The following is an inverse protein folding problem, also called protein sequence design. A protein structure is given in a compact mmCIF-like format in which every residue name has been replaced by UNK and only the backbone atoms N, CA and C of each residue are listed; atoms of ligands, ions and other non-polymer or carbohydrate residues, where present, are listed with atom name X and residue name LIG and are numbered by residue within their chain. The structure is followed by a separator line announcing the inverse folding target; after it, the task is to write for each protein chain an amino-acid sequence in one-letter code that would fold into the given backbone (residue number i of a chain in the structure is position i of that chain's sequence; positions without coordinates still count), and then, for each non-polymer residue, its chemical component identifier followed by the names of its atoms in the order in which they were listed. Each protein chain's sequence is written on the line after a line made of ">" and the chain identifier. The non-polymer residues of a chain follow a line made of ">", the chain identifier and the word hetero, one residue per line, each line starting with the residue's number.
data_IF_260995278077
#
_entry.id   IF_260995278077
#
_cell.length_a   1.000
_cell.length_b   1.000
_cell.length_c   1.000
_cell.angle_alpha   90.00
_cell.angle_beta   90.00
_cell.angle_gamma   90.00
#
_symmetry.space_group_name_H-M   'P 1'
#
loop_
_entity.id
_entity.type
_entity.pdbx_description
1 polymer ?
#
# COMPACT_ATOMS: atom_id res chain seq x y z
N UNK A 1 -5.49 -4.92 5.83
CA UNK A 1 -4.69 -4.04 5.74
C UNK A 1 -5.27 -2.69 4.74
N UNK A 2 -5.14 -1.85 5.62
CA UNK A 2 -5.63 -0.51 4.73
C UNK A 2 -5.88 -1.08 2.92
N UNK A 3 -3.95 -0.67 2.87
CA UNK A 3 -3.53 -0.93 1.36
C UNK A 3 -3.80 -1.88 0.59
N UNK A 4 -4.69 -3.39 1.55
CA UNK A 4 -4.89 -4.44 0.71
C UNK A 4 -6.30 -4.30 0.39
N UNK A 5 -7.18 -3.55 1.16
CA UNK A 5 -8.36 -3.26 1.13
C UNK A 5 -8.61 -2.52 -0.22
N UNK A 6 -7.67 -1.52 -0.06
CA UNK A 6 -7.45 -0.58 -1.46
C UNK A 6 -7.48 -1.12 -2.64
N UNK A 7 -6.58 -2.13 -2.88
CA UNK A 7 -5.93 -3.16 -4.06
C UNK A 7 -7.01 -3.86 -4.43
N UNK A 8 -7.48 -4.60 -3.15
CA UNK A 8 -8.82 -5.01 -3.85
C UNK A 8 -10.09 -4.01 -4.72
N UNK A 9 -10.48 -2.64 -3.69
CA UNK A 9 -11.31 -2.13 -4.39
C UNK A 9 -10.85 -1.64 -5.53
N UNK A 10 -9.99 -1.73 -5.43
CA UNK A 10 -9.19 0.02 -6.73
C UNK A 10 -8.74 -1.07 -8.41
N UNK A 11 -8.93 -2.86 -7.78
CA UNK A 11 -9.12 -3.77 -8.88
C UNK A 11 -10.18 -3.86 -9.71
N UNK A 12 -11.33 -4.18 -8.85
CA UNK A 12 -12.80 -4.01 -9.38
C UNK A 12 -12.98 -2.22 -9.84
N UNK A 13 -12.35 -2.08 -9.97
CA UNK A 13 -12.83 -0.43 -10.19
C UNK A 13 -13.74 0.58 -9.63
N UNK A 14 -13.76 0.49 -8.04
CA UNK A 14 -14.55 1.12 -7.12
C UNK A 14 -13.87 2.30 -6.83
N UNK A 15 -14.16 3.73 -6.78
CA UNK A 15 -14.16 4.83 -6.37
C UNK A 15 -15.19 5.51 -5.76
N UNK A 16 -14.72 5.61 -4.50
CA UNK A 16 -15.99 6.25 -3.35
C UNK A 16 -15.58 6.85 -2.47
N UNK A 17 -16.16 7.94 -2.29
CA UNK A 17 -15.81 8.86 -1.14
C UNK A 17 -15.10 8.32 0.19
N UNK A 18 -15.83 7.58 0.37
CA UNK A 18 -15.72 6.50 1.83
C UNK A 18 -14.03 6.31 1.55
N UNK A 19 -13.11 5.70 0.15
CA UNK A 19 -12.18 5.03 0.48
C UNK A 19 -11.05 6.50 0.76
N UNK A 20 -11.58 7.50 1.06
CA UNK A 20 -10.38 9.16 1.15
C UNK A 20 -9.42 8.82 2.39
N UNK A 21 -10.17 8.72 3.51
CA UNK A 21 -9.71 8.21 4.35
C UNK A 21 -8.57 7.00 4.62
N UNK A 22 -8.89 5.79 3.73
CA UNK A 22 -7.79 4.72 3.76
C UNK A 22 -6.54 5.71 2.41
N UNK A 23 -6.67 6.48 1.52
CA UNK A 23 -5.71 7.13 0.75
C UNK A 23 -5.10 7.92 1.42
N UNK A 24 -5.28 8.89 2.09
CA UNK A 24 -4.80 9.71 3.34
C UNK A 24 -4.02 9.13 4.11
N UNK A 25 -4.27 7.94 4.65
CA UNK A 25 -3.11 7.15 5.46
C UNK A 25 -2.39 6.55 4.62
N UNK A 26 -2.44 6.12 3.41
CA UNK A 26 -2.18 5.38 2.35
C UNK A 26 -0.64 6.74 2.05
N UNK A 27 -0.87 7.69 1.50
CA UNK A 27 -0.52 8.51 1.03
C UNK A 27 0.93 9.62 2.38
N UNK A 28 0.01 9.93 3.54
CA UNK A 28 0.79 9.92 4.29
C UNK A 28 1.99 9.60 4.98
N UNK A 29 2.13 8.32 4.79
CA UNK A 29 3.05 6.99 5.11
C UNK A 29 4.20 6.87 4.04
N UNK A 30 4.12 7.64 3.14
CA UNK A 30 5.06 7.59 2.01
C UNK A 30 6.15 9.12 2.42
N UNK A 31 7.10 8.19 2.20
CA UNK A 31 8.60 8.82 2.42
C UNK A 31 8.84 9.47 1.27
N UNK A 32 10.20 10.82 1.74
CA UNK A 32 10.86 11.72 0.43
C UNK A 32 10.97 11.18 -0.58
N UNK A 33 11.61 9.71 -0.44
CA UNK A 33 11.98 8.76 -2.13
C UNK A 33 10.65 8.20 -2.60
N UNK A 34 9.30 8.93 -2.58
CA UNK A 34 8.15 7.76 -2.61
C UNK A 34 8.11 6.29 -2.43
N UNK A 35 8.56 5.56 -0.87
CA UNK A 35 8.47 4.32 -0.81
C UNK A 35 8.02 4.51 0.29
N UNK A 36 7.19 3.13 0.81
CA UNK A 36 7.10 2.57 2.12
C UNK A 36 7.54 1.66 3.10
N UNK A 37 7.72 1.39 4.44
CA UNK A 37 8.41 0.89 5.21
C UNK A 37 7.68 -0.08 5.53
N UNK A 38 8.03 -1.22 6.11
CA UNK A 38 7.52 -2.66 6.24
C UNK A 38 7.50 -2.20 7.69
N UNK A 39 6.02 -1.85 8.20
CA UNK A 39 5.40 -1.93 9.80
C UNK A 39 5.60 -2.79 10.78
N UNK A 40 4.89 -3.79 9.71
CA UNK A 40 4.69 -5.33 10.57
C UNK A 40 5.36 -6.88 9.56
N UNK A 41 5.85 -7.64 10.33
CA UNK A 41 6.09 -8.75 9.89
C UNK A 41 5.61 -10.06 9.78
N UNK A 42 6.12 -11.06 9.74
CA UNK A 42 5.81 -12.50 10.43
C UNK A 42 7.18 -13.36 10.17
N UNK A 43 8.04 -12.39 9.81
CA UNK A 43 9.30 -12.83 9.35
C UNK A 43 9.50 -13.77 11.49
N UNK A 44 10.08 -14.50 11.41
CA UNK A 44 10.15 -15.87 12.69
C UNK A 44 8.76 -16.61 13.08
N UNK A 45 7.76 -16.54 12.19
CA UNK A 45 6.90 -17.45 12.12
C UNK A 45 7.02 -18.43 10.67
N UNK A 46 7.54 -17.36 9.91
CA UNK A 46 7.76 -18.13 8.54
C UNK A 46 8.85 -18.85 8.12
N UNK A 47 9.24 -19.31 7.20
CA UNK A 47 10.68 -20.41 6.92
C UNK A 47 11.75 -19.76 6.48
N UNK A 48 10.92 -18.53 5.17
CA UNK A 48 11.54 -17.15 4.89
C UNK A 48 11.42 -16.19 5.48
N UNK A 49 12.59 -15.10 5.92
CA UNK A 49 12.64 -13.91 5.94
C UNK A 49 12.49 -13.04 5.05
N UNK A 50 11.19 -11.89 5.22
CA UNK A 50 10.99 -11.18 4.13
C UNK A 50 10.93 -9.98 4.67
N UNK A 51 12.39 -9.32 3.94
CA UNK A 51 12.24 -7.86 4.29
C UNK A 51 12.66 -7.58 5.87
N UNK A 52 13.24 -6.24 6.06
CA UNK A 52 13.54 -5.92 7.55
C UNK A 52 12.37 -4.80 7.94
N UNK A 53 11.90 -4.89 8.69
CA UNK A 53 10.60 -4.29 9.53
C UNK A 53 11.72 -2.68 10.23
N UNK A 54 11.26 -1.57 9.54
CA UNK A 54 11.32 -0.18 9.88
C UNK A 54 12.30 0.11 8.76
N UNK A 55 12.34 -0.55 7.59
CA UNK A 55 13.18 -0.07 6.16
C UNK A 55 11.97 0.14 5.10
N UNK A 56 12.81 0.12 4.24
CA UNK A 56 11.41 1.06 2.93
C UNK A 56 11.34 -0.76 2.59
N UNK A 57 9.87 -1.32 2.21
CA UNK A 57 9.83 -2.23 1.78
C UNK A 57 9.27 -2.39 -0.02
N UNK A 58 10.16 -2.91 -0.89
CA UNK A 58 9.87 -3.44 -1.93
C UNK A 58 8.31 -3.63 -2.55
N UNK A 59 7.50 -4.25 -1.10
CA UNK A 59 6.54 -5.36 -1.73
C UNK A 59 5.41 -4.03 -1.56
N UNK A 60 5.55 -3.11 0.17
CA UNK A 60 4.43 -2.11 0.17
C UNK A 60 4.25 -1.17 -0.55
N UNK A 61 5.74 -0.40 -1.23
CA UNK A 61 6.19 0.62 -2.11
C UNK A 61 5.26 0.00 -3.69
N UNK A 62 5.61 -1.18 -4.26
CA UNK A 62 4.84 -1.63 -5.18
C UNK A 62 3.28 -1.81 -5.22
N UNK A 63 2.95 -2.24 -4.23
CA UNK A 63 1.37 -2.45 -3.72
C UNK A 63 0.72 -0.79 -3.61
N UNK A 64 1.60 -0.12 -3.16
CA UNK A 64 1.32 1.43 -2.76
C UNK A 64 0.86 2.21 -4.19
N UNK A 65 1.90 1.91 -5.18
CA UNK A 65 1.97 2.57 -6.07
C UNK A 65 1.02 1.91 -7.21
N UNK A 66 0.87 0.77 -7.18
CA UNK A 66 -0.13 0.18 -7.50
C UNK A 66 -1.76 0.67 -7.73
N UNK A 67 -2.15 0.51 -6.96
CA UNK A 67 -2.84 1.39 -5.71
C UNK A 67 -3.24 2.75 -6.28
N UNK A 68 -2.56 3.71 -5.69
CA UNK A 68 -2.78 5.25 -6.19
C UNK A 68 -2.55 4.95 -7.71
N UNK A 69 -1.85 4.52 -8.70
CA UNK A 69 -1.95 4.75 -10.20
C UNK A 69 -3.17 3.79 -10.69
N UNK A 70 -3.75 2.65 -10.35
CA UNK A 70 -5.32 2.71 -10.71
C UNK A 70 -6.23 4.09 -9.96
N UNK A 71 -6.14 4.40 -8.48
CA UNK A 71 -6.76 5.66 -8.42
C UNK A 71 -7.12 6.86 -8.96
N UNK A 72 -6.01 6.95 -9.54
CA UNK A 72 -5.73 8.01 -10.44
C UNK A 72 -5.78 7.96 -11.84
N UNK A 73 -5.64 6.77 -12.30
CA UNK A 73 -6.13 6.48 -13.58
C UNK A 73 -8.08 6.18 -13.78
N UNK A 74 -8.80 5.96 -12.98
CA UNK A 74 -9.96 5.64 -13.12
C UNK A 74 -10.52 6.87 -13.36
N UNK A 75 -10.15 7.84 -14.03
CA UNK A 75 -11.09 8.78 -14.64
C UNK A 75 -11.08 9.26 -15.79
N UNK A 76 -10.99 8.09 -16.52
CA UNK A 76 -11.05 8.20 -17.94
C UNK A 76 -12.26 7.58 -18.49
#
# INVERSE_FOLDING_TARGET
>A
DALEVLDILTKLGYKDDRMCDAFDLVISKQDKNGRWKLEKSFNGRMQVRVEQIGKESKWITLNALKVLNRYYNLTN
#
